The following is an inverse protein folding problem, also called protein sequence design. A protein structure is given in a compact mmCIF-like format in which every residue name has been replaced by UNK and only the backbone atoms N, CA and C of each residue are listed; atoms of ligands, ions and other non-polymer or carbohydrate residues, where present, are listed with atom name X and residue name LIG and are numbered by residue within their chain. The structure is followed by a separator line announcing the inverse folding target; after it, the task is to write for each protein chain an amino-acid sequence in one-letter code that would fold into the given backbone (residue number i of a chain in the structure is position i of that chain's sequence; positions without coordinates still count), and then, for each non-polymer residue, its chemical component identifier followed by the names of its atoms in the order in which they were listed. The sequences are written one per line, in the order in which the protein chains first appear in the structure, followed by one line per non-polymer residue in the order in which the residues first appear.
data_IF_204618102706
#
_entry.id   IF_204618102706
#
_cell.length_a   1.000
_cell.length_b   1.000
_cell.length_c   1.000
_cell.angle_alpha   90.00
_cell.angle_beta   90.00
_cell.angle_gamma   90.00
#
_symmetry.space_group_name_H-M   'P 1'
#
loop_
_entity.id
_entity.type
_entity.pdbx_description
1 polymer ?
#
# COMPACT_ATOMS: atom_id res chain seq x y z
N UNK A 1 7.37 4.12 -3.73
CA UNK A 1 8.43 3.55 -3.34
C UNK A 1 8.24 1.71 -2.91
N UNK A 2 8.74 0.58 -3.04
CA UNK A 2 8.47 -0.38 -2.83
C UNK A 2 10.09 -0.47 -1.64
N UNK A 3 9.79 -0.84 -0.20
CA UNK A 3 10.83 -0.68 1.06
C UNK A 3 11.51 -1.92 0.36
N UNK A 4 11.73 -3.14 0.40
CA UNK A 4 12.66 -4.56 -0.11
C UNK A 4 12.50 -4.92 1.15
N UNK A 5 13.38 -5.60 1.17
CA UNK A 5 13.64 -6.76 1.95
C UNK A 5 14.80 -6.68 3.08
N UNK A 6 14.88 -6.75 4.32
CA UNK A 6 16.61 -6.56 5.27
C UNK A 6 17.43 -7.54 5.07
N UNK A 7 17.92 -7.04 5.84
CA UNK A 7 19.43 -8.53 5.77
C UNK A 7 18.70 -10.19 6.10
N UNK A 8 18.81 -11.07 5.18
CA UNK A 8 18.43 -12.13 5.66
C UNK A 8 19.33 -13.08 7.17
N UNK A 9 18.15 -13.31 7.78
CA UNK A 9 18.59 -13.96 8.92
C UNK A 9 18.15 -15.11 9.32
N UNK A 10 18.28 -15.98 10.44
CA UNK A 10 17.27 -17.67 10.57
C UNK A 10 15.94 -17.01 10.39
N UNK A 11 15.25 -15.80 11.18
CA UNK A 11 13.92 -15.08 11.32
C UNK A 11 13.01 -15.64 9.56
N UNK A 12 14.28 -14.72 8.62
CA UNK A 12 13.81 -15.00 7.32
C UNK A 12 13.18 -15.98 6.61
N UNK A 13 13.31 -17.18 7.18
CA UNK A 13 13.64 -18.70 6.52
C UNK A 13 12.94 -19.53 7.86
N UNK A 14 11.78 -19.13 8.89
CA UNK A 14 11.40 -19.31 9.47
C UNK A 14 9.78 -18.77 9.50
N UNK A 15 9.01 -19.79 10.51
CA UNK A 15 7.26 -19.21 10.05
C UNK A 15 7.37 -18.03 11.01
N UNK A 16 8.51 -17.34 11.49
CA UNK A 16 8.13 -15.89 11.99
C UNK A 16 8.38 -14.91 11.33
N UNK A 17 9.10 -15.56 9.93
CA UNK A 17 9.40 -14.19 8.72
C UNK A 17 7.65 -13.66 8.44
N UNK A 18 6.91 -13.21 8.98
CA UNK A 18 6.23 -12.34 8.83
C UNK A 18 5.94 -11.46 10.04
N UNK A 19 6.92 -11.53 11.18
CA UNK A 19 6.95 -10.50 12.33
C UNK A 19 8.01 -10.01 11.93
N UNK A 20 8.63 -9.81 10.70
CA UNK A 20 9.52 -8.46 9.83
C UNK A 20 9.07 -7.50 9.35
N UNK A 21 9.15 -6.10 9.79
CA UNK A 21 8.20 -5.57 8.87
C UNK A 21 7.96 -5.39 7.53
N UNK A 22 9.64 -5.80 6.65
CA UNK A 22 8.96 -5.31 5.93
C UNK A 22 8.99 -6.67 4.82
N UNK A 23 8.30 -8.03 5.17
CA UNK A 23 7.35 -8.96 4.81
C UNK A 23 5.78 -8.94 5.40
N UNK A 24 5.31 -7.58 6.24
CA UNK A 24 4.01 -7.43 6.22
C UNK A 24 3.34 -6.17 5.30
N UNK A 25 2.52 -6.67 4.44
CA UNK A 25 1.91 -5.46 3.24
C UNK A 25 1.20 -4.11 3.92
N UNK A 26 1.08 -4.36 5.23
CA UNK A 26 0.96 -2.31 5.52
C UNK A 26 1.94 -1.61 5.31
N UNK A 27 3.09 -2.21 4.89
CA UNK A 27 4.62 -1.60 5.04
C UNK A 27 4.45 -1.18 3.22
N UNK A 28 3.66 -1.87 2.35
CA UNK A 28 3.75 -1.71 1.26
C UNK A 28 2.67 -1.25 0.07
N UNK A 29 2.46 -0.58 -0.79
CA UNK A 29 1.93 -0.19 -1.31
C UNK A 29 0.23 -0.47 -1.50
N UNK A 30 -0.05 -1.47 -0.16
CA UNK A 30 -1.29 -2.16 0.05
C UNK A 30 -2.10 -1.39 1.10
N UNK A 31 -3.57 -2.29 0.35
CA UNK A 31 -4.45 -1.90 1.68
C UNK A 31 -4.36 -2.74 2.91
N UNK A 32 -4.80 -1.99 4.19
CA UNK A 32 -4.67 -2.61 5.28
C UNK A 32 -5.90 -2.68 5.95
N UNK A 33 -6.81 -3.59 6.27
CA UNK A 33 -8.30 -3.54 6.61
C UNK A 33 -8.22 -2.96 8.46
N UNK A 34 -9.25 -2.46 8.51
CA UNK A 34 -9.23 -2.44 10.13
C UNK A 34 -7.96 -1.38 10.62
N UNK A 35 -7.38 -0.58 10.07
CA UNK A 35 -5.87 -0.05 10.99
C UNK A 35 -5.33 0.78 11.88
N UNK A 36 -6.66 0.71 12.28
CA UNK A 36 -6.55 1.47 13.71
C UNK A 36 -7.11 0.28 15.26
N UNK A 37 -7.44 -0.86 14.35
CA UNK A 37 -7.72 -1.90 15.53
C UNK A 37 -6.94 -3.31 15.21
N UNK A 38 -7.55 -4.25 14.64
CA UNK A 38 -7.37 -5.59 14.35
C UNK A 38 -6.27 -5.45 13.16
N UNK A 39 -5.95 -4.82 12.38
CA UNK A 39 -4.80 -4.69 11.39
C UNK A 39 -4.94 -5.72 10.45
N UNK A 40 -6.13 -5.89 9.46
CA UNK A 40 -5.85 -7.04 8.54
C UNK A 40 -4.74 -6.70 7.78
N UNK A 41 -4.21 -7.44 7.37
CA UNK A 41 -2.63 -7.38 6.83
C UNK A 41 -3.39 -8.68 4.82
N UNK A 42 -2.46 -8.94 4.32
CA UNK A 42 -2.51 -9.68 3.05
C UNK A 42 -1.63 -10.83 3.94
N UNK A 43 -2.40 -11.90 3.48
CA UNK A 43 -1.88 -13.01 4.00
C UNK A 43 -0.96 -13.80 3.36
N UNK A 44 -0.20 -14.47 3.94
CA UNK A 44 1.24 -15.41 3.49
C UNK A 44 0.75 -16.71 2.74
N UNK A 45 1.09 -16.98 1.20
CA UNK A 45 1.28 -18.35 1.02
C UNK A 45 0.37 -18.27 -0.28
N UNK A 46 0.65 -18.98 -1.07
CA UNK A 46 -0.29 -19.45 -2.68
C UNK A 46 -1.30 -19.43 -2.56
N UNK A 47 -1.86 -19.52 -2.30
CA UNK A 47 -3.80 -19.55 -1.95
C UNK A 47 -4.28 -18.21 -1.58
N UNK A 48 -3.54 -17.21 -1.40
CA UNK A 48 -3.93 -15.64 -0.67
C UNK A 48 -3.27 -15.01 -2.28
N UNK A 49 -4.36 -14.96 -3.11
CA UNK A 49 -3.33 -14.28 -4.17
C UNK A 49 -4.87 -13.11 -4.76
N UNK A 50 -4.37 -12.39 -6.03
CA UNK A 50 -5.48 -11.55 -6.52
C UNK A 50 -6.46 -12.61 -7.31
N UNK A 51 -7.93 -12.30 -7.63
CA UNK A 51 -8.84 -12.70 -8.54
C UNK A 51 -8.86 -11.76 -9.51
N UNK A 52 -9.90 -12.39 -10.11
CA UNK A 52 -10.07 -11.29 -12.04
C UNK A 52 -9.35 -10.73 -12.30
N UNK A 53 -7.79 -10.71 -12.29
CA UNK A 53 -6.76 -9.81 -12.54
C UNK A 53 -7.08 -9.83 -14.25
N UNK A 54 -7.34 -8.50 -14.97
CA UNK A 54 -7.26 -7.82 -16.19
C UNK A 54 -6.06 -6.72 -16.53
N UNK A 55 -5.96 -7.44 -17.40
CA UNK A 55 -5.06 -6.25 -18.30
C UNK A 55 -5.68 -5.56 -19.36
N UNK A 56 -5.25 -4.20 -19.81
CA UNK A 56 -5.84 -3.12 -21.32
C UNK A 56 -5.29 -3.92 -22.12
N UNK A 57 -5.92 -4.13 -23.45
CA UNK A 57 -4.98 -4.12 -24.75
C UNK A 57 -3.88 -3.79 -24.66
N UNK A 58 -3.92 -2.40 -24.24
CA UNK A 58 -2.72 -1.26 -24.71
C UNK A 58 -1.44 -1.35 -23.82
N UNK A 59 -1.46 -2.36 -22.43
CA UNK A 59 -0.79 -2.59 -21.68
C UNK A 59 -0.41 -1.72 -20.69
N UNK A 60 -1.88 -0.61 -20.60
CA UNK A 60 -1.49 0.68 -19.50
C UNK A 60 -2.58 0.66 -18.46
N UNK A 61 -2.99 -0.70 -18.27
CA UNK A 61 -4.11 -1.01 -17.38
C UNK A 61 -3.92 -2.08 -16.80
N UNK A 62 -4.58 -1.94 -15.42
CA UNK A 62 -4.40 -3.50 -14.71
C UNK A 62 -5.73 -3.28 -13.63
N UNK A 63 -6.77 -4.38 -13.73
CA UNK A 63 -7.69 -4.29 -12.31
C UNK A 63 -8.11 -5.72 -11.89
N UNK A 64 -8.33 -5.44 -10.70
CA UNK A 64 -7.94 -7.14 -9.92
C UNK A 64 -9.12 -6.93 -8.77
N UNK A 65 -9.14 -8.21 -8.06
CA UNK A 65 -10.34 -7.97 -7.18
C UNK A 65 -9.00 -8.30 -5.59
N UNK A 66 -8.62 -7.56 -5.05
CA UNK A 66 -7.53 -7.91 -3.89
C UNK A 66 -8.53 -8.71 -2.62
N UNK A 67 -9.41 -8.53 -2.52
CA UNK A 67 -10.30 -9.79 -1.58
C UNK A 67 -9.63 -10.99 -0.97
N UNK A 68 -9.66 -11.87 -2.06
CA UNK A 68 -8.87 -13.32 -1.66
C UNK A 68 -7.40 -13.11 -1.10
N UNK A 69 -6.82 -12.11 -0.81
CA UNK A 69 -5.70 -12.08 -0.46
C UNK A 69 -5.18 -11.63 0.31
N UNK A 70 -6.30 -11.17 1.26
CA UNK A 70 -6.57 -10.88 2.53
C UNK A 70 -6.99 -12.18 3.04
N UNK A 71 -7.53 -12.82 2.80
CA UNK A 71 -8.66 -14.49 3.54
C UNK A 71 -9.78 -13.86 4.28
N UNK A 72 -10.12 -14.64 5.47
CA UNK A 72 -10.99 -14.20 6.60
C UNK A 72 -11.01 -12.97 7.35
N UNK A 73 -11.47 -11.31 6.20
CA UNK A 73 -11.44 -10.47 6.93
C UNK A 73 -13.01 -10.08 7.09
N UNK A 74 -13.70 -9.72 8.38
CA UNK A 74 -15.14 -10.02 8.78
C UNK A 74 -15.34 -8.73 7.51
N UNK A 75 -16.49 -8.96 7.22
CA UNK A 75 -17.67 -8.15 6.43
C UNK A 75 -16.87 -7.82 4.79
N UNK A 76 -15.56 -8.28 4.62
CA UNK A 76 -14.79 -8.11 3.19
C UNK A 76 -15.52 -8.72 2.34
N UNK A 77 -16.13 -8.76 1.37
CA UNK A 77 -16.59 -9.86 0.14
C UNK A 77 -15.69 -9.34 -1.24
N UNK A 78 -15.40 -7.66 -1.72
CA UNK A 78 -14.72 -7.39 -2.81
C UNK A 78 -13.99 -6.50 -2.47
N UNK A 79 -12.66 -5.85 -2.98
CA UNK A 79 -12.00 -5.23 -2.88
C UNK A 79 -11.24 -5.17 -4.31
N UNK A 80 -11.77 -4.18 -5.41
CA UNK A 80 -11.25 -3.99 -6.49
C UNK A 80 -10.50 -3.19 -6.56
N UNK A 81 -8.98 -2.83 -6.72
CA UNK A 81 -8.40 -2.31 -7.48
C UNK A 81 -8.15 -2.24 -9.16
N UNK A 82 -8.29 -0.95 -9.42
CA UNK A 82 -7.62 -0.81 -11.07
C UNK A 82 -6.18 0.54 -10.85
N UNK A 83 -5.75 0.46 -11.70
CA UNK A 83 -4.04 0.94 -11.82
C UNK A 83 -4.66 1.37 -13.37
N UNK A 84 -4.07 2.82 -13.87
CA UNK A 84 -4.04 3.43 -14.99
C UNK A 84 -2.83 3.96 -15.52
N UNK A 85 -1.68 3.83 -16.30
CA UNK A 85 -0.19 4.78 -16.89
C UNK A 85 -1.23 5.81 -17.45
N UNK A 86 -0.83 7.05 -17.47
CA UNK A 86 -0.82 7.94 -18.31
C UNK A 86 -0.20 9.09 -18.52
N UNK A 87 -0.20 9.49 -19.49
CA UNK A 87 1.64 10.21 -20.44
C UNK A 87 2.27 10.88 -19.03
N UNK A 88 1.81 11.33 -18.13
CA UNK A 88 2.06 12.26 -17.13
C UNK A 88 2.26 11.73 -15.67
N UNK A 89 1.83 10.45 -15.39
CA UNK A 89 1.81 9.75 -13.98
C UNK A 89 0.84 8.23 -14.24
N UNK A 90 -0.06 8.21 -13.00
CA UNK A 90 -0.91 7.08 -13.01
C UNK A 90 -2.32 7.05 -12.17
N UNK A 91 -2.99 7.34 -12.35
CA UNK A 91 -4.26 6.70 -11.80
C UNK A 91 -4.08 5.54 -11.06
N UNK A 92 -4.57 5.66 -9.40
CA UNK A 92 -5.27 4.15 -8.95
C UNK A 92 -6.92 4.28 -8.44
N UNK A 93 -7.27 3.58 -8.53
CA UNK A 93 -8.78 3.71 -8.32
C UNK A 93 -8.87 2.35 -7.35
N UNK A 94 -9.54 2.77 -5.85
CA UNK A 94 -10.02 1.44 -4.71
C UNK A 94 -11.45 1.76 -4.17
N UNK A 95 -12.03 0.26 -4.72
CA UNK A 95 -13.76 -0.01 -4.26
C UNK A 95 -13.67 -1.12 -3.51
N UNK A 96 -14.31 -1.05 -2.24
CA UNK A 96 -14.44 -1.80 -1.72
C UNK A 96 -15.88 -1.87 -0.88
N UNK A 97 -16.81 -3.12 -0.29
CA UNK A 97 -17.68 -3.40 0.24
C UNK A 97 -17.93 -3.63 1.61
N UNK A 98 -15.94 -3.43 2.05
CA UNK A 98 -15.64 -3.19 3.51
C UNK A 98 -16.64 -2.10 4.78
N UNK A 99 -17.11 -2.83 5.39
CA UNK A 99 -18.19 -1.73 6.09
C UNK A 99 -17.42 -0.77 6.93
N UNK A 100 -15.84 -1.34 7.32
CA UNK A 100 -14.87 -0.04 8.31
C UNK A 100 -14.25 0.14 7.44
N UNK A 101 -12.89 1.13 8.38
CA UNK A 101 -11.96 1.74 7.28
C UNK A 101 -10.94 0.90 6.77
N UNK A 102 -10.72 1.30 5.76
CA UNK A 102 -9.38 1.03 4.88
C UNK A 102 -8.05 1.60 5.00
N UNK A 103 -6.59 1.63 5.06
CA UNK A 103 -5.69 2.45 5.01
C UNK A 103 -4.83 2.06 3.91
N UNK A 104 -4.91 2.65 2.73
CA UNK A 104 -4.07 2.60 1.91
C UNK A 104 -2.42 3.35 1.98
N UNK A 105 -1.50 2.26 2.41
CA UNK A 105 -0.26 2.72 2.64
C UNK A 105 0.53 3.40 1.20
N UNK A 106 1.14 4.07 0.98
CA UNK A 106 2.29 4.73 0.20
C UNK A 106 4.03 5.32 0.63
N UNK A 107 4.68 4.60 0.35
CA UNK A 107 6.39 4.53 0.93
C UNK A 107 6.83 5.41 0.02
N UNK A 108 7.74 6.59 0.75
CA UNK A 108 8.65 7.53 -0.22
C UNK A 108 9.58 7.29 0.47
N UNK A 109 10.95 7.82 0.13
CA UNK A 109 12.05 8.60 0.44
C UNK A 109 12.18 10.19 0.93
N UNK A 110 11.21 10.75 0.19
CA UNK A 110 11.20 12.22 0.62
C UNK A 110 9.96 12.40 1.79
N UNK A 111 10.17 13.51 2.47
CA UNK A 111 9.14 13.36 3.08
C UNK A 111 7.72 14.11 2.93
N UNK A 112 6.71 13.38 3.25
CA UNK A 112 5.43 13.84 2.76
C UNK A 112 5.06 15.69 2.82
N UNK A 113 4.93 16.22 2.43
CA UNK A 113 3.89 17.52 2.87
C UNK A 113 1.98 17.56 2.20
N UNK A 114 1.37 17.32 3.33
CA UNK A 114 -0.08 17.22 3.37
C UNK A 114 -0.59 18.57 3.09
N UNK A 115 -1.67 18.88 2.18
CA UNK A 115 -2.38 20.45 1.45
C UNK A 115 -3.25 19.81 0.98
N UNK A 116 -4.56 19.76 2.31
CA UNK A 116 -5.93 19.71 1.97
C UNK A 116 -5.99 17.98 1.19
N UNK A 117 -6.46 17.63 0.61
CA UNK A 117 -6.42 16.30 -0.29
C UNK A 117 -5.04 15.95 -1.14
N UNK A 118 -4.18 16.65 -1.08
CA UNK A 118 -2.83 16.57 -1.94
C UNK A 118 -1.76 16.40 -1.20
N UNK A 119 -0.78 15.55 -1.48
CA UNK A 119 0.47 14.95 -0.66
C UNK A 119 1.65 15.13 -1.75
N UNK A 120 2.57 16.22 -1.58
CA UNK A 120 3.54 16.67 -1.97
C UNK A 120 5.02 15.77 -1.52
N UNK A 121 5.19 15.05 -2.75
CA UNK A 121 6.76 14.06 -2.31
C UNK A 121 7.92 14.92 -2.83
N UNK A 122 8.46 16.02 -2.23
CA UNK A 122 9.41 16.95 -2.50
C UNK A 122 9.42 17.68 -3.94
N UNK A 123 10.23 16.85 -4.79
CA UNK A 123 10.11 17.52 -6.27
C UNK A 123 9.63 16.57 -7.23
N UNK A 124 9.60 14.97 -6.51
CA UNK A 124 9.12 13.87 -7.16
C UNK A 124 8.43 13.68 -7.67
N UNK A 125 7.23 13.97 -6.73
CA UNK A 125 5.68 13.63 -7.23
C UNK A 125 4.44 14.26 -6.30
N UNK A 126 3.86 14.26 -7.08
CA UNK A 126 2.20 14.97 -6.78
C UNK A 126 0.71 14.07 -6.30
N UNK A 127 1.00 13.99 -5.34
CA UNK A 127 -0.23 12.70 -5.18
C UNK A 127 -1.79 13.23 -4.66
N UNK A 128 -2.47 13.43 -5.58
CA UNK A 128 -3.98 14.11 -5.30
C UNK A 128 -5.08 12.60 -4.96
N UNK A 129 -5.91 12.57 -3.86
CA UNK A 129 -6.88 12.07 -2.99
C UNK A 129 -8.18 12.52 -3.33
N UNK A 130 -8.67 11.43 -3.82
CA UNK A 130 -10.56 11.88 -3.82
C UNK A 130 -11.03 10.70 -3.09
N UNK A 131 -12.10 10.81 -1.77
CA UNK A 131 -12.71 10.29 -0.87
C UNK A 131 -11.92 9.73 0.35
N UNK A 132 -10.48 10.70 0.36
CA UNK A 132 -10.06 10.27 1.77
C UNK A 132 -10.59 10.91 2.94
N UNK A 133 -10.65 10.09 4.04
CA UNK A 133 -11.37 10.69 5.39
C UNK A 133 -9.92 11.82 5.86
N UNK A 134 -8.88 10.85 6.13
CA UNK A 134 -7.78 11.05 6.65
C UNK A 134 -6.54 10.52 6.13
N UNK A 135 -5.45 12.00 5.96
CA UNK A 135 -4.38 11.41 5.81
C UNK A 135 -2.72 11.29 7.19
N UNK A 136 -2.21 10.39 7.27
CA UNK A 136 -1.33 10.75 8.20
C UNK A 136 -0.15 9.81 7.70
N UNK A 137 1.13 10.88 8.04
CA UNK A 137 2.44 10.45 7.93
C UNK A 137 3.14 10.09 8.90
N UNK A 138 4.06 9.18 8.61
CA UNK A 138 5.05 8.41 9.72
C UNK A 138 6.43 9.06 9.31
N UNK A 139 7.23 8.48 10.19
CA UNK A 139 8.80 8.67 10.00
C UNK A 139 9.14 7.03 10.29
N UNK A 140 9.47 6.21 9.44
CA UNK A 140 10.54 5.11 9.65
C UNK A 140 11.57 5.50 9.44
N UNK A 141 12.78 5.13 10.58
CA UNK A 141 13.97 4.85 10.57
C UNK A 141 14.46 3.53 10.05
N UNK A 142 15.17 3.74 9.24
CA UNK A 142 16.10 2.43 8.93
C UNK A 142 17.66 2.24 9.35
N UNK A 143 17.43 1.09 10.10
CA UNK A 143 18.26 0.96 10.84
C UNK A 143 19.12 -0.51 10.46
N UNK A 144 18.32 -1.31 9.56
CA UNK A 144 19.12 -2.31 8.83
C UNK A 144 20.19 -2.13 7.81
N UNK A 145 21.16 -2.88 7.64
CA UNK A 145 22.53 -2.42 7.08
C UNK A 145 21.99 -3.00 5.32
N UNK A 146 21.33 -4.04 5.11
CA UNK A 146 20.85 -3.87 3.50
C UNK A 146 19.66 -3.00 3.10
N UNK A 147 19.33 -2.72 3.48
CA UNK A 147 18.26 -1.64 3.56
C UNK A 147 19.13 -0.44 3.01
N UNK A 148 19.66 -0.01 4.66
CA UNK A 148 20.76 1.16 4.18
C UNK A 148 21.66 1.09 2.80
N UNK A 149 21.83 -0.06 2.05
CA UNK A 149 22.36 0.41 0.91
C UNK A 149 21.64 0.79 0.04
N UNK A 150 20.26 0.78 -0.29
CA UNK A 150 19.39 1.56 -1.05
C UNK A 150 18.69 2.80 -0.37
N UNK A 151 18.25 3.03 0.19
CA UNK A 151 17.65 3.79 1.32
C UNK A 151 17.94 4.56 2.25
N UNK A 152 18.10 6.21 2.34
CA UNK A 152 18.58 6.73 3.76
C UNK A 152 18.45 6.18 5.41
N UNK A 153 18.53 7.37 5.78
CA UNK A 153 18.43 7.00 7.08
C UNK A 153 16.79 6.85 7.70
N UNK A 154 16.13 7.31 6.79
CA UNK A 154 14.30 7.71 7.24
C UNK A 154 13.70 7.38 6.09
N UNK A 155 12.92 6.46 5.58
CA UNK A 155 11.59 6.48 4.76
C UNK A 155 10.32 6.98 5.58
N UNK A 156 9.31 7.45 4.66
CA UNK A 156 8.48 8.34 5.14
C UNK A 156 6.87 7.11 4.48
N UNK A 157 6.01 7.07 5.56
CA UNK A 157 4.89 5.98 5.30
C UNK A 157 3.48 6.99 5.66
N UNK A 158 2.84 6.91 4.20
CA UNK A 158 1.86 8.07 4.43
C UNK A 158 0.75 6.99 4.18
N UNK A 159 -0.42 7.33 5.04
CA UNK A 159 -1.57 6.50 5.19
C UNK A 159 -2.53 6.89 4.78
N UNK A 160 -3.39 6.80 4.04
CA UNK A 160 -4.49 7.31 3.73
C UNK A 160 -5.81 6.43 4.05
N UNK A 161 -6.58 7.11 4.34
CA UNK A 161 -7.48 6.61 5.58
C UNK A 161 -8.78 6.61 4.34
N UNK A 162 -9.92 5.82 4.25
CA UNK A 162 -10.95 5.75 3.38
C UNK A 162 -11.81 4.54 3.89
N UNK A 163 -13.43 4.64 3.64
CA UNK A 163 -14.54 4.01 3.18
C UNK A 163 -14.65 3.59 2.03
N UNK A 164 -14.93 2.82 1.10
CA UNK A 164 -16.02 2.43 0.08
C UNK A 164 -15.30 2.26 -0.51
N UNK A 165 -14.88 4.15 -1.34
CA UNK A 165 -13.89 4.39 -2.48
C UNK A 165 -13.23 5.49 -2.47
N UNK A 166 -11.81 5.40 -3.14
CA UNK A 166 -10.84 5.99 -2.83
C UNK A 166 -10.29 5.66 -4.17
N UNK A 167 -10.03 7.33 -4.57
CA UNK A 167 -9.63 7.67 -6.06
C UNK A 167 -7.83 8.37 -5.56
N UNK A 168 -6.66 7.72 -6.55
CA UNK A 168 -5.80 8.71 -6.04
C UNK A 168 -5.30 9.12 -7.71
N UNK A 169 -4.79 10.25 -7.58
CA UNK A 169 -3.24 10.41 -8.88
C UNK A 169 -2.44 10.78 -8.51
N UNK A 170 -1.73 10.27 -9.52
CA UNK A 170 -0.05 10.55 -9.45
C UNK A 170 0.73 11.28 -10.52
N UNK A 171 1.18 12.11 -10.31
CA UNK A 171 2.14 13.08 -11.76
C UNK A 171 3.40 13.77 -10.90
#
# INVERSE_FOLDING_TARGET
IDVGVETYSKKTFSPQRYEIWTMQSGWHNLPQFDPDGAKYDQQPGAAFAAADVTVTDTLDGLAMDLAPAYGSVPGLGRYRRSVHLTDTGLTLRDETDYPGTVALTLMSVEKPVISGACVHLGTLAEVKTDGAAKIFVESVPITDARLRQAWPDTLYRTRVYFCGTLSVEVW
#
